data_IF_293334532367
#
_entry.id   IF_293334532367
#
_cell.length_a   1.000
_cell.length_b   1.000
_cell.length_c   1.000
_cell.angle_alpha   90.00
_cell.angle_beta   90.00
_cell.angle_gamma   90.00
#
_symmetry.space_group_name_H-M   'P 1'
#
loop_
_entity.id
_entity.type
_entity.pdbx_description
1 polymer ?
#
# COMPACT_ATOMS: atom_id res chain seq x y z
N UNK A 1 -3.57 -8.48 -15.21
CA UNK A 1 -2.63 -7.91 -13.59
C UNK A 1 -4.28 -7.88 -12.99
N UNK A 2 -4.72 -8.05 -11.92
CA UNK A 2 -5.49 -8.14 -11.05
C UNK A 2 -5.23 -7.57 -9.70
N UNK A 3 -6.22 -6.58 -9.67
CA UNK A 3 -6.18 -5.76 -8.61
C UNK A 3 -7.27 -5.76 -7.73
N UNK A 4 -7.24 -6.19 -6.09
CA UNK A 4 -8.40 -6.86 -5.74
C UNK A 4 -8.34 -5.61 -4.44
N UNK A 5 -9.50 -5.01 -3.29
CA UNK A 5 -9.31 -4.25 -2.16
C UNK A 5 -10.39 -4.96 -1.54
N UNK A 6 -9.51 -4.90 0.08
CA UNK A 6 -10.24 -5.26 0.95
C UNK A 6 -10.58 -4.33 2.24
N UNK A 7 -11.42 -4.01 2.75
CA UNK A 7 -11.46 -2.76 4.12
C UNK A 7 -11.36 -3.69 4.91
N UNK A 8 -10.08 -3.47 6.04
CA UNK A 8 -10.27 -3.87 6.89
C UNK A 8 -10.74 -2.88 8.43
N UNK A 9 -10.53 -1.92 8.41
CA UNK A 9 -11.57 -1.01 9.37
C UNK A 9 -12.18 0.60 8.51
N UNK A 10 -12.32 1.54 8.92
CA UNK A 10 -12.92 2.33 8.70
C UNK A 10 -11.33 3.61 8.11
N UNK A 11 -11.36 4.06 7.23
CA UNK A 11 -10.56 4.47 6.36
C UNK A 11 -8.83 3.38 6.21
N UNK A 12 -9.29 2.12 6.43
CA UNK A 12 -8.16 1.08 6.20
C UNK A 12 -7.77 -0.12 5.19
N UNK A 13 -7.26 0.04 3.95
CA UNK A 13 -7.84 -0.94 2.87
C UNK A 13 -6.14 -1.54 2.77
N UNK A 14 -6.31 -2.95 2.66
CA UNK A 14 -5.53 -3.25 1.92
C UNK A 14 -6.07 -3.55 0.46
N UNK A 15 -4.65 -3.58 -0.43
CA UNK A 15 -5.10 -3.59 -1.86
C UNK A 15 -4.08 -4.67 -2.24
N UNK A 16 -4.27 -5.91 -3.08
CA UNK A 16 -3.61 -7.15 -3.68
C UNK A 16 -3.78 -6.54 -4.99
N UNK A 17 -2.23 -6.55 -5.01
CA UNK A 17 -1.97 -6.67 -6.94
C UNK A 17 -1.13 -7.66 -7.33
N UNK A 18 -1.76 -8.15 -8.47
CA UNK A 18 -1.25 -9.67 -8.90
C UNK A 18 -0.86 -9.39 -10.59
N UNK A 19 -0.02 -10.05 -10.53
CA UNK A 19 0.54 -10.14 -12.63
C UNK A 19 1.28 -8.92 -12.38
N UNK A 20 1.39 -8.88 -13.51
CA UNK A 20 2.60 -7.02 -13.98
C UNK A 20 1.70 -6.01 -14.40
N UNK A 21 2.53 -5.22 -13.33
CA UNK A 21 2.48 -3.75 -13.13
C UNK A 21 3.03 -2.97 -14.10
N UNK A 22 3.10 -2.95 -15.66
CA UNK A 22 3.86 -2.00 -16.17
C UNK A 22 3.02 -0.81 -17.20
N UNK A 23 3.70 -0.36 -18.31
CA UNK A 23 3.02 0.68 -18.69
C UNK A 23 1.52 0.40 -19.40
N UNK A 24 1.51 -0.78 -19.64
CA UNK A 24 0.17 -1.42 -20.42
C UNK A 24 -0.91 -1.85 -19.40
N UNK A 25 -0.95 -1.67 -17.94
CA UNK A 25 -1.45 -2.04 -16.67
C UNK A 25 -1.36 -0.80 -15.84
N UNK A 26 -0.93 -0.05 -15.76
CA UNK A 26 -0.78 1.01 -14.82
C UNK A 26 -1.95 2.27 -14.78
N UNK A 27 -2.51 2.19 -15.82
CA UNK A 27 -3.65 3.06 -15.66
C UNK A 27 -4.46 2.59 -14.75
N UNK A 28 -5.10 0.96 -15.19
CA UNK A 28 -6.24 0.41 -14.63
C UNK A 28 -5.94 0.35 -12.74
N UNK A 29 -4.61 0.39 -12.79
CA UNK A 29 -4.12 0.26 -11.11
C UNK A 29 -4.71 1.52 -10.41
N UNK A 30 -3.99 2.52 -11.45
CA UNK A 30 -4.15 4.32 -10.92
C UNK A 30 -5.64 4.12 -10.30
N UNK A 31 -6.35 4.05 -11.42
CA UNK A 31 -8.19 4.33 -11.24
C UNK A 31 -8.81 3.60 -10.14
N UNK A 32 -8.17 2.13 -9.85
CA UNK A 32 -8.66 1.49 -8.65
C UNK A 32 -8.21 2.30 -7.86
N UNK A 33 -6.88 2.76 -7.40
CA UNK A 33 -6.08 3.77 -6.18
C UNK A 33 -6.85 4.94 -6.00
N UNK A 34 -7.02 5.56 -6.89
CA UNK A 34 -7.91 6.71 -7.36
C UNK A 34 -9.06 6.81 -6.65
N UNK A 35 -9.79 5.82 -6.82
CA UNK A 35 -10.85 5.43 -5.64
C UNK A 35 -11.08 5.15 -4.19
N UNK A 36 -9.91 5.22 -3.94
CA UNK A 36 -9.69 4.90 -2.25
C UNK A 36 -8.81 6.29 -2.02
N UNK A 37 -8.51 6.71 -2.30
CA UNK A 37 -7.77 8.04 -2.34
C UNK A 37 -8.85 9.37 -1.84
N UNK A 38 -8.64 9.52 -0.21
CA UNK A 38 -9.62 10.62 0.34
C UNK A 38 -9.63 10.90 1.46
N UNK A 39 -9.33 12.00 2.00
CA UNK A 39 -9.50 12.78 3.50
C UNK A 39 -9.42 11.72 4.77
N UNK A 40 -10.30 10.96 4.18
CA UNK A 40 -10.51 10.11 5.54
C UNK A 40 -9.74 8.37 5.70
N UNK A 41 -9.46 8.29 4.47
CA UNK A 41 -8.47 7.36 4.38
C UNK A 41 -7.14 7.64 5.20
N UNK A 42 -6.47 6.67 6.24
CA UNK A 42 -5.88 6.66 6.72
C UNK A 42 -4.52 5.80 6.67
N UNK A 43 -4.78 4.46 5.80
CA UNK A 43 -3.49 3.32 5.49
C UNK A 43 -4.24 2.40 4.39
N UNK A 44 -3.32 2.57 3.08
CA UNK A 44 -3.39 1.75 2.47
C UNK A 44 -2.16 0.74 2.23
N UNK A 45 -2.48 -0.30 2.79
CA UNK A 45 -1.43 -1.15 2.60
C UNK A 45 -1.54 -2.36 0.95
N UNK A 46 -0.40 -2.28 0.59
CA UNK A 46 -0.33 -2.95 -0.90
C UNK A 46 0.17 -4.35 -0.52
N UNK A 47 -0.71 -5.35 -0.51
CA UNK A 47 0.19 -6.67 -0.55
C UNK A 47 0.63 -6.95 -1.82
N UNK A 48 2.14 -7.26 -2.37
CA UNK A 48 2.25 -7.72 -3.09
C UNK A 48 3.16 -8.77 -3.19
N UNK A 49 2.36 -10.00 -2.53
CA UNK A 49 2.96 -10.93 -2.77
C UNK A 49 2.46 -11.61 -4.45
N UNK A 50 1.76 -11.88 -4.72
CA UNK A 50 1.45 -11.82 -6.11
C UNK A 50 2.13 -11.29 -7.31
N UNK A 51 3.03 -10.02 -7.03
CA UNK A 51 3.18 -9.32 -8.06
C UNK A 51 4.60 -9.63 -8.97
N UNK A 52 4.60 -9.75 -9.92
CA UNK A 52 5.43 -10.56 -10.84
C UNK A 52 6.50 -9.77 -11.53
N UNK A 53 5.64 -8.70 -11.82
CA UNK A 53 6.83 -7.26 -12.76
C UNK A 53 6.07 -6.12 -11.99
N UNK A 54 7.14 -5.40 -11.70
CA UNK A 54 6.70 -3.94 -11.73
C UNK A 54 7.87 -2.91 -12.60
N UNK A 55 7.14 -2.04 -13.15
CA UNK A 55 7.78 -1.00 -14.27
C UNK A 55 7.65 0.47 -13.08
N UNK A 56 8.87 1.39 -13.74
CA UNK A 56 8.25 2.25 -13.62
C UNK A 56 7.28 3.15 -13.53
N UNK A 57 6.37 3.41 -14.37
CA UNK A 57 5.12 3.53 -14.46
C UNK A 57 4.16 3.21 -13.59
N UNK A 58 4.17 1.81 -12.74
CA UNK A 58 3.60 1.23 -11.62
C UNK A 58 3.94 1.99 -10.53
N UNK A 59 5.59 1.89 -10.56
CA UNK A 59 6.27 2.67 -9.13
C UNK A 59 5.75 4.35 -8.83
N UNK A 60 5.55 4.61 -10.14
CA UNK A 60 5.05 6.05 -10.03
C UNK A 60 3.21 6.63 -9.40
N UNK A 61 2.87 5.10 -9.59
CA UNK A 61 1.22 4.94 -8.86
C UNK A 61 1.30 5.39 -7.55
N UNK A 62 2.50 3.94 -6.88
CA UNK A 62 2.26 3.53 -5.44
C UNK A 62 3.24 5.21 -4.97
N UNK A 63 3.87 6.04 -5.57
CA UNK A 63 4.43 7.02 -4.73
C UNK A 63 3.67 8.46 -4.79
N UNK A 64 2.45 8.15 -6.22
CA UNK A 64 1.53 9.63 -6.13
C UNK A 64 0.34 8.85 -5.13
N UNK A 65 -0.24 7.61 -4.52
CA UNK A 65 -0.69 7.47 -3.59
C UNK A 65 -0.19 7.78 -2.32
N UNK A 66 1.04 7.42 -1.78
CA UNK A 66 1.59 8.16 -0.75
C UNK A 66 1.81 9.76 -0.67
N UNK A 67 2.25 10.32 -1.78
CA UNK A 67 2.04 11.75 -2.03
C UNK A 67 0.53 12.39 -1.07
N UNK A 68 -0.15 11.75 -1.72
CA UNK A 68 -1.51 12.15 -1.38
C UNK A 68 -1.99 12.16 -0.50
N UNK A 69 -1.81 10.61 0.07
CA UNK A 69 -2.11 10.50 2.14
C UNK A 69 -1.78 11.21 2.63
N UNK A 70 -0.56 11.26 2.30
CA UNK A 70 0.35 12.36 3.19
C UNK A 70 0.01 13.61 3.76
N UNK A 71 -0.49 14.56 2.14
CA UNK A 71 -0.85 15.52 2.68
C UNK A 71 -2.40 15.41 3.60
N UNK A 72 -2.84 14.28 3.75
CA UNK A 72 -4.34 14.23 4.75
C UNK A 72 -3.69 13.64 5.62
N UNK A 73 -2.62 13.39 6.11
CA UNK A 73 -2.18 12.59 7.75
C UNK A 73 -1.75 10.71 7.18
N UNK A 74 -2.29 10.53 6.29
CA UNK A 74 -2.52 9.03 5.87
C UNK A 74 -1.06 8.25 5.67
N UNK A 75 -1.22 7.54 5.10
CA UNK A 75 0.12 6.03 5.62
C UNK A 75 -0.17 5.03 4.25
N UNK A 76 1.15 4.88 3.64
CA UNK A 76 1.20 3.82 2.42
C UNK A 76 1.95 2.92 3.31
N UNK A 77 2.24 1.76 3.14
CA UNK A 77 2.89 0.67 3.76
C UNK A 77 2.55 -0.77 2.52
N UNK A 78 3.75 -1.66 2.99
CA UNK A 78 3.70 -2.60 1.78
C UNK A 78 3.83 -3.77 2.88
N UNK A 79 3.34 -5.51 1.81
CA UNK A 79 3.12 -6.65 2.58
C UNK A 79 3.61 -7.82 1.57
N UNK A 80 4.27 -8.25 2.37
CA UNK A 80 5.10 -9.78 1.36
C UNK A 80 6.08 -9.15 -0.15
N UNK A 81 6.79 -8.07 0.55
CA UNK A 81 7.33 -7.44 -0.71
C UNK A 81 8.43 -8.63 -1.23
N UNK A 82 8.50 -9.39 -2.30
CA UNK A 82 9.61 -10.21 -2.89
C UNK A 82 10.97 -9.25 -3.34
N UNK A 83 12.07 -10.31 -2.67
CA UNK A 83 13.44 -9.24 -2.89
C UNK A 83 13.45 -8.91 -4.45
N UNK A 84 12.97 -8.62 -5.48
CA UNK A 84 13.42 -8.66 -6.84
C UNK A 84 12.61 -7.08 -6.83
N UNK A 85 11.14 -7.75 -6.06
CA UNK A 85 10.38 -5.89 -6.30
C UNK A 85 11.05 -4.76 -5.49
N UNK A 86 11.59 -5.41 -3.88
CA UNK A 86 12.26 -4.61 -2.95
C UNK A 86 13.37 -3.90 -3.98
N UNK A 87 14.59 -4.17 -4.77
CA UNK A 87 15.19 -3.84 -5.30
C UNK A 87 14.86 -2.73 -5.73
N UNK A 88 13.51 -2.82 -6.44
CA UNK A 88 13.26 -2.25 -8.17
C UNK A 88 12.62 -0.68 -6.52
N UNK A 89 12.06 -1.22 -5.61
CA UNK A 89 12.01 0.15 -4.65
C UNK A 89 13.22 0.68 -4.22
N UNK A 90 14.31 -0.23 -3.88
CA UNK A 90 15.73 0.73 -3.60
C UNK A 90 16.38 1.34 -4.27
N UNK A 91 17.01 0.94 -5.71
CA UNK A 91 17.08 1.52 -6.64
C UNK A 91 15.88 3.06 -6.63
N UNK A 92 15.04 3.28 -6.63
CA UNK A 92 14.36 4.34 -6.87
C UNK A 92 14.30 5.50 -5.35
N UNK A 93 15.27 4.82 -4.29
CA UNK A 93 14.90 5.28 -2.73
C UNK A 93 13.53 6.07 -2.14
N UNK A 94 12.33 4.84 -2.65
CA UNK A 94 11.18 4.69 -2.29
C UNK A 94 10.85 4.23 -0.85
N UNK A 95 12.38 3.35 -0.76
CA UNK A 95 11.86 1.83 0.30
C UNK A 95 12.10 3.33 1.80
N UNK A 96 12.74 3.94 1.93
CA UNK A 96 13.40 4.38 3.29
C UNK A 96 12.13 4.98 4.11
N UNK A 97 11.31 5.77 3.59
CA UNK A 97 10.31 6.47 3.75
C UNK A 97 9.24 5.73 3.51
N UNK A 98 8.84 4.54 3.54
CA UNK A 98 7.95 3.21 3.73
C UNK A 98 7.79 2.39 4.44
N UNK A 99 6.71 2.09 5.32
CA UNK A 99 7.17 0.70 6.12
C UNK A 99 6.56 -0.41 5.20
N UNK A 100 7.46 -1.19 5.82
CA UNK A 100 7.30 -2.84 4.54
C UNK A 100 7.16 -4.34 6.01
N UNK A 101 6.01 -4.54 5.86
CA UNK A 101 5.23 -6.03 6.83
C UNK A 101 5.84 -6.78 5.90
N UNK A 102 6.69 -8.11 7.01
CA UNK A 102 6.41 -9.38 6.56
C UNK A 102 6.00 -10.31 5.97
N UNK A 103 4.75 -10.23 6.80
CA UNK A 103 3.54 -11.67 6.79
C UNK A 103 2.43 -10.44 7.28
N UNK A 104 1.58 -11.29 6.69
CA UNK A 104 -0.25 -10.63 7.33
C UNK A 104 -0.16 -11.05 8.73
N UNK A 105 0.32 -11.68 9.49
CA UNK A 105 0.14 -11.96 10.85
C UNK A 105 1.08 -10.68 11.38
N UNK A 106 2.09 -10.01 10.74
CA UNK A 106 2.77 -8.55 11.50
C UNK A 106 1.80 -7.65 11.51
N UNK A 107 1.62 -7.98 9.93
CA UNK A 107 0.27 -6.54 9.77
C UNK A 107 -1.07 -6.39 11.11
N UNK A 108 -1.45 -7.48 11.02
CA UNK A 108 -2.59 -7.99 12.08
C UNK A 108 -2.20 -7.42 13.33
N UNK A 109 -1.22 -7.45 13.76
CA UNK A 109 -0.67 -7.04 15.24
C UNK A 109 -0.22 -5.78 15.00
N UNK A 110 0.54 -4.98 14.17
CA UNK A 110 0.03 -3.81 13.55
C UNK A 110 -0.99 -2.74 13.81
N UNK A 111 -2.20 -3.73 13.17
CA UNK A 111 -3.79 -3.00 13.08
C UNK A 111 -4.05 -3.65 14.37
N UNK A 112 -4.00 -4.31 15.09
CA UNK A 112 -4.53 -4.60 16.43
C UNK A 112 -3.96 -3.69 17.17
N UNK A 113 -2.75 -3.16 17.76
CA UNK A 113 -1.51 -2.20 18.44
C UNK A 113 -2.24 -1.00 18.23
N UNK A 114 -2.58 -0.08 17.08
CA UNK A 114 -2.97 1.10 16.52
C UNK A 114 -4.57 1.24 16.90
N UNK A 115 -5.58 -0.29 16.54
CA UNK A 115 -6.47 0.36 17.25
C UNK A 115 -6.95 0.21 18.70
N UNK A 116 -5.80 -0.62 19.53
CA UNK A 116 -6.13 -0.31 20.88
C UNK A 116 -5.57 0.96 20.91
N UNK A 117 -4.60 1.75 20.73
CA UNK A 117 -3.96 3.18 21.22
C UNK A 117 -5.74 4.39 20.80
N UNK A 118 -6.26 4.03 19.74
CA UNK A 118 -7.36 4.40 19.67
C UNK A 118 -8.41 4.34 20.41
N UNK A 119 -8.59 3.39 21.20
CA UNK A 119 -9.78 3.25 22.11
C UNK A 119 -9.24 3.56 23.69
N UNK A 120 -7.67 3.78 23.43
CA UNK A 120 -7.37 4.35 24.74
C UNK A 120 -7.24 5.73 24.97
N UNK A 121 -6.65 6.14 24.00
CA UNK A 121 -6.70 7.67 23.81
C UNK A 121 -8.39 8.38 23.86
N UNK A 122 -9.25 7.49 23.95
CA UNK A 122 -10.87 7.99 23.89
C UNK A 122 -11.29 8.45 25.21
N UNK A 123 -10.32 7.56 26.27
CA UNK A 123 -10.92 7.74 27.71
C UNK A 123 -10.29 8.40 28.50
#
# INVERSE_FOLDING_TARGET
MNVTSEQKAQGIFIVTVAGSLDSNTYKQFEQKIDALLSEATELIVFNLEFLTYLSSAGIRVFLKARKVLKNSGGQVKFLNLKPQIKRVFEIINAIPSMQIFESTAELDRYLDAQMKQVIAGED
#
